data_IF_746323675626
#
_entry.id   IF_746323675626
#
_cell.length_a   1.000
_cell.length_b   1.000
_cell.length_c   1.000
_cell.angle_alpha   90.00
_cell.angle_beta   90.00
_cell.angle_gamma   90.00
#
_symmetry.space_group_name_H-M   'P 1'
#
loop_
_entity.id
_entity.type
_entity.pdbx_description
1 polymer ?
#
# COMPACT_ATOMS: atom_id res chain seq x y z
N UNK A 1 2.38 8.02 -21.73
CA UNK A 1 1.60 8.72 -21.05
C UNK A 1 0.84 7.79 -20.39
N UNK A 2 1.73 8.81 -18.85
CA UNK A 2 1.07 8.05 -17.60
C UNK A 2 -0.56 8.51 -17.57
N UNK A 3 -1.65 7.13 -17.48
CA UNK A 3 -2.75 7.82 -16.85
C UNK A 3 -3.18 7.46 -15.73
N UNK A 4 -3.40 8.60 -14.69
CA UNK A 4 -4.03 8.36 -13.68
C UNK A 4 -5.37 8.15 -13.23
N UNK A 5 -6.08 7.69 -12.53
CA UNK A 5 -6.93 7.63 -11.85
C UNK A 5 -7.54 8.27 -10.56
N UNK A 6 -8.57 8.78 -10.63
CA UNK A 6 -8.91 9.38 -9.33
C UNK A 6 -10.26 9.39 -8.58
N UNK A 7 -9.59 9.10 -7.07
CA UNK A 7 -10.99 8.65 -6.39
C UNK A 7 -11.14 9.73 -4.85
N UNK A 8 -12.01 10.10 -4.79
CA UNK A 8 -12.88 11.30 -3.63
C UNK A 8 -12.35 10.01 -2.26
N UNK A 9 -11.59 10.40 -1.61
CA UNK A 9 -11.51 9.85 -0.03
C UNK A 9 -11.98 11.12 0.86
N UNK A 10 -13.18 10.63 1.86
CA UNK A 10 -13.67 11.25 2.69
C UNK A 10 -13.46 10.81 4.14
N UNK A 11 -12.49 11.60 4.73
CA UNK A 11 -12.45 11.27 6.25
C UNK A 11 -13.89 11.78 6.95
N UNK A 12 -14.74 11.54 7.65
CA UNK A 12 -15.93 11.68 8.58
C UNK A 12 -15.57 11.43 10.17
N UNK A 13 -15.91 12.89 10.89
CA UNK A 13 -15.79 12.78 12.13
C UNK A 13 -16.20 11.65 12.73
N UNK A 14 -15.75 11.40 13.61
CA UNK A 14 -16.33 10.13 14.85
C UNK A 14 -16.59 10.81 16.21
N UNK A 15 -18.26 11.63 16.77
CA UNK A 15 -18.41 12.01 17.78
C UNK A 15 -17.46 13.44 17.91
N UNK A 16 -16.89 13.51 18.78
CA UNK A 16 -16.65 15.40 19.29
C UNK A 16 -14.88 15.16 18.14
N UNK A 17 -14.72 14.36 17.54
CA UNK A 17 -13.32 14.26 17.00
C UNK A 17 -13.01 15.72 16.09
N UNK A 18 -12.21 16.22 16.47
CA UNK A 18 -11.80 18.00 16.13
C UNK A 18 -10.83 17.50 15.02
N UNK A 19 -10.17 16.61 15.15
CA UNK A 19 -8.55 16.13 13.54
C UNK A 19 -9.37 15.90 12.33
N UNK A 20 -9.89 17.24 11.60
CA UNK A 20 -10.64 16.21 10.05
C UNK A 20 -10.04 17.68 9.20
N UNK A 21 -9.80 17.32 7.83
CA UNK A 21 -8.77 18.17 7.02
C UNK A 21 -7.76 17.72 7.19
N UNK A 22 -6.43 19.21 6.70
CA UNK A 22 -5.39 18.71 5.94
C UNK A 22 -4.50 17.78 7.03
N UNK A 23 -4.92 18.52 8.18
CA UNK A 23 -4.46 17.81 9.57
C UNK A 23 -4.18 15.90 9.66
N UNK A 24 -5.66 15.95 9.90
CA UNK A 24 -6.01 14.66 9.97
C UNK A 24 -5.77 13.70 8.81
N UNK A 25 -5.82 14.19 7.68
CA UNK A 25 -5.07 13.34 6.74
C UNK A 25 -3.87 12.96 6.64
N UNK A 26 -2.94 13.68 6.87
CA UNK A 26 -1.41 13.74 7.09
C UNK A 26 -1.41 12.85 8.26
N UNK A 27 -2.12 12.89 9.31
CA UNK A 27 -1.91 12.07 10.41
C UNK A 27 -2.34 10.00 10.18
N UNK A 28 -3.42 10.60 9.29
CA UNK A 28 -3.71 9.02 8.77
C UNK A 28 -2.48 8.41 8.22
N UNK A 29 -2.16 9.11 6.84
CA UNK A 29 -0.97 8.56 6.03
C UNK A 29 0.00 8.02 6.85
N UNK A 30 0.40 9.29 7.98
CA UNK A 30 1.96 8.92 8.98
C UNK A 30 1.46 7.37 9.94
N UNK A 31 0.33 7.62 10.43
CA UNK A 31 0.33 5.99 10.74
C UNK A 31 0.00 5.00 10.08
N UNK A 32 -0.33 4.79 8.62
CA UNK A 32 -0.42 3.97 7.90
C UNK A 32 0.79 3.80 7.27
N UNK A 33 1.90 4.74 7.41
CA UNK A 33 3.80 4.32 7.24
C UNK A 33 3.97 3.27 8.37
N UNK A 34 3.69 4.39 9.79
CA UNK A 34 4.68 3.40 10.67
C UNK A 34 3.93 2.87 11.07
N UNK A 35 2.79 2.25 10.87
CA UNK A 35 2.30 0.93 11.00
C UNK A 35 2.95 -0.32 10.02
N UNK A 36 2.77 0.15 8.54
CA UNK A 36 3.62 -0.74 7.58
C UNK A 36 5.17 -1.18 8.17
N UNK A 37 6.07 0.05 8.57
CA UNK A 37 7.09 -0.22 9.08
C UNK A 37 7.41 -0.96 10.06
N UNK A 38 6.62 -1.02 10.69
CA UNK A 38 6.64 -1.92 12.16
C UNK A 38 6.38 -2.98 11.34
N UNK A 39 5.42 -3.63 10.78
CA UNK A 39 4.88 -5.04 10.45
C UNK A 39 5.94 -5.62 9.11
N UNK A 40 6.93 -4.72 8.68
CA UNK A 40 7.67 -5.16 7.80
C UNK A 40 8.74 -5.60 8.73
N UNK A 41 8.84 -4.92 9.64
CA UNK A 41 9.94 -5.06 10.62
C UNK A 41 10.38 -6.04 11.41
N UNK A 42 8.71 -6.71 11.61
CA UNK A 42 8.05 -7.60 12.21
C UNK A 42 7.91 -9.19 11.82
N UNK A 43 8.54 -8.71 9.85
CA UNK A 43 8.34 -10.09 9.42
C UNK A 43 6.47 -10.40 9.05
N UNK A 44 5.76 -9.71 9.30
CA UNK A 44 4.24 -9.68 9.44
C UNK A 44 3.52 -9.04 8.11
N UNK A 45 4.48 -8.62 7.51
CA UNK A 45 3.79 -7.57 6.51
C UNK A 45 2.67 -8.73 5.30
N UNK A 46 2.77 -9.73 5.20
CA UNK A 46 1.95 -10.54 4.72
C UNK A 46 0.44 -10.90 4.86
N UNK A 47 0.62 -10.26 6.28
CA UNK A 47 -0.97 -10.27 7.68
C UNK A 47 -0.76 -9.10 7.33
N UNK A 48 -0.46 -8.11 7.09
CA UNK A 48 -0.84 -6.59 6.77
C UNK A 48 -1.27 -5.93 5.43
N UNK A 49 -0.79 -6.89 4.21
CA UNK A 49 -0.45 -6.37 3.59
C UNK A 49 -2.33 -6.77 2.39
N UNK A 50 -3.04 -6.44 1.31
CA UNK A 50 -3.99 -6.93 1.38
C UNK A 50 -3.86 -7.58 0.55
N UNK A 51 -4.35 -8.94 0.38
CA UNK A 51 -3.89 -10.07 -0.85
C UNK A 51 -5.14 -9.96 -1.70
N UNK A 52 -4.94 -9.86 -3.21
CA UNK A 52 -5.40 -9.56 -4.20
C UNK A 52 -5.66 -11.06 -4.67
N UNK A 53 -4.76 -12.06 -4.83
CA UNK A 53 -5.51 -13.06 -5.09
C UNK A 53 -3.79 -14.43 -4.44
N UNK A 54 -3.83 -15.51 -4.75
CA UNK A 54 -3.45 -16.65 -4.39
C UNK A 54 -1.83 -16.19 -3.26
N UNK A 55 -0.83 -15.36 -4.37
CA UNK A 55 0.23 -14.84 -3.54
C UNK A 55 0.46 -13.54 -3.90
N UNK A 56 -0.34 -12.78 -4.63
CA UNK A 56 -0.18 -11.43 -4.58
C UNK A 56 -0.37 -10.45 -4.17
N UNK A 57 0.36 -9.93 -3.28
CA UNK A 57 -0.06 -8.79 -2.08
C UNK A 57 0.18 -7.39 -2.55
N UNK A 58 -0.63 -5.80 -1.96
CA UNK A 58 -0.61 -4.83 -2.33
C UNK A 58 -0.15 -4.32 -0.77
N UNK A 59 0.78 -3.18 -0.96
CA UNK A 59 0.90 -2.61 0.87
C UNK A 59 1.39 -1.60 0.61
N UNK A 60 0.94 -0.71 1.38
CA UNK A 60 1.71 0.69 1.49
C UNK A 60 3.34 0.39 1.71
N UNK A 61 4.19 1.52 1.16
CA UNK A 61 5.32 1.45 1.34
C UNK A 61 6.33 2.25 1.45
N UNK A 62 6.07 3.77 1.39
CA UNK A 62 7.04 5.35 1.73
C UNK A 62 6.37 6.34 0.99
N UNK A 63 5.63 6.93 2.17
CA UNK A 63 4.94 8.40 2.07
C UNK A 63 5.58 9.79 2.74
N UNK A 64 5.64 10.92 1.77
CA UNK A 64 5.79 11.99 2.07
C UNK A 64 4.63 13.18 2.06
N UNK A 65 4.54 13.65 3.33
CA UNK A 65 3.80 15.10 3.23
C UNK A 65 4.98 16.30 2.81
N UNK A 66 4.25 16.85 2.13
CA UNK A 66 5.12 18.21 0.93
C UNK A 66 3.61 19.28 1.21
N UNK A 67 3.97 20.07 1.60
CA UNK A 67 2.61 21.47 1.14
C UNK A 67 1.56 20.91 1.06
N UNK A 68 0.34 20.83 1.77
CA UNK A 68 -0.88 20.01 1.87
C UNK A 68 -1.42 19.04 1.22
N UNK A 69 -0.23 18.52 0.63
CA UNK A 69 -0.29 16.92 -0.70
C UNK A 69 0.36 16.03 0.73
N UNK A 70 0.09 14.56 0.14
CA UNK A 70 0.44 13.40 0.66
C UNK A 70 0.79 12.70 -0.75
N UNK A 71 2.59 12.46 -1.08
CA UNK A 71 2.94 11.94 -2.28
C UNK A 71 3.16 10.26 -1.78
N UNK A 72 3.39 9.66 -2.30
CA UNK A 72 4.18 7.81 -2.46
C UNK A 72 3.89 7.10 -3.26
N UNK A 73 4.43 6.04 -2.59
CA UNK A 73 3.69 4.57 -3.75
C UNK A 73 3.50 3.80 -2.42
N UNK A 74 2.35 2.76 -3.17
CA UNK A 74 2.24 1.99 -2.84
C UNK A 74 2.93 1.21 -3.36
N UNK A 75 3.33 -0.49 -2.82
CA UNK A 75 3.69 -1.82 -3.60
C UNK A 75 3.15 -2.99 -3.78
N UNK A 76 3.29 -3.28 -4.81
CA UNK A 76 2.83 -5.13 -5.33
C UNK A 76 3.92 -5.68 -5.31
N UNK A 77 3.67 -7.36 -5.16
CA UNK A 77 4.35 -8.13 -4.79
C UNK A 77 4.09 -9.70 -5.24
N UNK A 78 4.61 -10.41 -5.62
CA UNK A 78 4.03 -11.70 -5.37
C UNK A 78 5.21 -12.52 -4.14
N UNK A 79 4.31 -13.53 -3.30
CA UNK A 79 4.84 -14.18 -2.25
C UNK A 79 5.14 -15.67 -2.98
N UNK A 80 6.40 -16.05 -2.96
CA UNK A 80 7.32 -17.27 -3.53
C UNK A 80 8.25 -18.23 -2.78
N UNK A 81 8.27 -19.35 -2.20
CA UNK A 81 9.04 -19.87 -1.32
C UNK A 81 10.63 -20.35 -2.53
N UNK A 82 10.36 -20.30 -3.82
CA UNK A 82 11.16 -20.25 -4.54
C UNK A 82 11.74 -19.48 -5.44
N UNK A 83 12.76 -18.75 -5.80
CA UNK A 83 12.98 -17.88 -6.80
C UNK A 83 14.52 -18.73 -7.57
N UNK A 84 14.05 -19.25 -8.85
CA UNK A 84 15.43 -20.20 -9.42
C UNK A 84 15.52 -19.10 -10.66
N UNK A 85 16.92 -18.94 -10.98
CA UNK A 85 17.14 -18.76 -12.26
C UNK A 85 16.94 -19.09 -13.60
N UNK A 86 16.36 -18.06 -14.67
CA UNK A 86 15.53 -18.75 -16.12
C UNK A 86 16.45 -19.49 -17.06
N UNK A 87 17.79 -19.22 -16.70
CA UNK A 87 18.91 -20.12 -17.55
C UNK A 87 19.56 -21.10 -17.17
N UNK A 88 19.74 -21.55 -15.95
CA UNK A 88 20.60 -22.44 -15.14
C UNK A 88 19.55 -23.54 -14.21
N UNK A 89 18.21 -22.87 -13.98
CA UNK A 89 17.77 -23.19 -13.21
C UNK A 89 17.99 -23.16 -11.96
N UNK A 90 19.35 -22.78 -11.37
CA UNK A 90 19.53 -22.66 -9.89
C UNK A 90 18.75 -21.59 -9.01
N UNK A 91 18.57 -22.61 -8.27
CA UNK A 91 17.97 -21.66 -6.77
C UNK A 91 18.83 -20.53 -6.37
N UNK A 92 18.42 -19.57 -7.20
CA UNK A 92 19.04 -18.03 -6.23
C UNK A 92 18.68 -18.18 -4.54
N UNK A 93 17.17 -18.69 -4.50
CA UNK A 93 16.97 -18.17 -2.62
C UNK A 93 15.97 -19.37 -2.75
N UNK A 94 16.28 -20.21 -1.63
CA UNK A 94 15.48 -21.15 -0.72
C UNK A 94 14.93 -20.82 0.53
N UNK A 95 13.75 -20.69 0.80
CA UNK A 95 13.36 -20.40 2.20
C UNK A 95 13.75 -21.50 3.09
N UNK A 96 14.21 -22.77 2.85
CA UNK A 96 14.56 -23.80 4.00
C UNK A 96 15.91 -22.81 4.66
N UNK A 97 17.21 -22.19 4.08
CA UNK A 97 17.97 -21.88 3.97
C UNK A 97 18.15 -20.56 5.01
N UNK A 98 17.18 -19.72 4.90
CA UNK A 98 16.98 -18.50 5.45
C UNK A 98 15.77 -18.58 5.66
N UNK A 99 15.45 -17.82 6.83
CA UNK A 99 13.54 -17.41 6.77
C UNK A 99 12.89 -16.31 6.84
N UNK A 100 13.55 -15.35 5.67
CA UNK A 100 12.96 -14.41 5.22
C UNK A 100 12.12 -14.53 3.92
N UNK A 101 11.05 -14.14 4.18
CA UNK A 101 9.89 -13.87 2.68
C UNK A 101 10.91 -13.48 2.21
N UNK A 102 10.84 -13.73 0.93
CA UNK A 102 11.37 -13.75 -0.38
C UNK A 102 10.32 -13.60 -1.26
N UNK A 103 10.13 -12.00 -2.08
CA UNK A 103 9.00 -11.82 -2.55
C UNK A 103 9.46 -10.93 -4.22
N UNK A 104 9.03 -11.54 -5.47
CA UNK A 104 9.31 -11.16 -6.86
C UNK A 104 8.27 -10.42 -7.34
N UNK A 105 8.80 -10.13 -8.64
CA UNK A 105 7.70 -9.16 -9.06
C UNK A 105 7.76 -7.56 -8.46
N UNK A 106 8.43 -7.22 -7.12
CA UNK A 106 8.07 -5.96 -6.57
C UNK A 106 7.92 -4.71 -7.29
N UNK A 107 6.96 -4.11 -7.82
CA UNK A 107 5.96 -3.17 -8.53
C UNK A 107 5.83 -2.43 -7.78
N UNK A 108 6.02 -0.75 -7.62
CA UNK A 108 5.86 0.51 -7.19
C UNK A 108 5.03 1.36 -7.66
N UNK A 109 4.26 1.83 -7.19
CA UNK A 109 3.05 2.56 -7.71
C UNK A 109 2.98 4.05 -7.07
N UNK A 110 3.16 5.05 -8.06
CA UNK A 110 2.93 6.37 -7.03
C UNK A 110 1.88 7.07 -7.44
N UNK A 111 1.69 7.66 -5.91
CA UNK A 111 0.14 8.06 -5.70
C UNK A 111 0.44 9.30 -5.38
N UNK A 112 -0.45 10.54 -5.28
CA UNK A 112 -0.48 11.82 -4.96
C UNK A 112 -1.99 11.90 -4.14
N UNK A 113 -1.80 12.70 -2.99
CA UNK A 113 -3.49 12.64 -2.25
C UNK A 113 -3.38 14.13 -2.14
N UNK A 114 -3.81 15.30 -2.73
CA UNK A 114 -4.38 16.46 -2.34
C UNK A 114 -5.44 16.31 -0.94
N UNK A 115 -4.96 16.32 -0.10
CA UNK A 115 -5.74 16.57 1.17
C UNK A 115 -6.56 17.49 1.55
N UNK A 116 -6.29 18.98 0.85
CA UNK A 116 -7.40 19.98 0.64
C UNK A 116 -8.42 19.74 -0.22
N UNK A 117 -8.38 18.80 -0.97
CA UNK A 117 -9.36 18.18 -2.24
C UNK A 117 -9.81 17.22 -1.69
N UNK A 118 -9.34 16.53 -1.25
CA UNK A 118 -9.52 15.08 -1.13
C UNK A 118 -9.55 14.22 -2.22
N UNK A 119 -8.81 14.20 -2.94
CA UNK A 119 -8.65 13.44 -4.23
C UNK A 119 -7.09 12.61 -4.25
N UNK A 120 -7.59 11.39 -4.45
CA UNK A 120 -6.46 10.74 -4.22
C UNK A 120 -6.15 10.32 -6.35
N UNK A 121 -5.30 10.40 -6.28
CA UNK A 121 -4.67 10.19 -7.67
C UNK A 121 -3.62 8.97 -7.69
N UNK A 122 -3.95 7.82 -8.16
CA UNK A 122 -3.30 6.37 -8.77
C UNK A 122 -2.73 6.39 -9.70
N UNK A 123 -1.82 6.05 -10.61
CA UNK A 123 -1.05 5.80 -12.02
C UNK A 123 -1.78 4.30 -12.49
N UNK A 124 -2.48 4.62 -13.35
CA UNK A 124 -3.63 3.60 -13.87
C UNK A 124 -2.85 2.13 -13.98
N UNK A 125 -1.48 2.21 -14.51
CA UNK A 125 -1.23 0.71 -14.74
C UNK A 125 -0.31 0.33 -13.85
N UNK A 126 -0.64 0.96 -12.64
CA UNK A 126 -0.18 0.75 -10.90
C UNK A 126 -1.55 0.01 -10.40
N UNK A 127 -2.85 0.34 -10.59
CA UNK A 127 -3.41 -0.40 -9.59
C UNK A 127 -3.75 -1.45 -9.75
N UNK A 128 -4.33 -2.08 -8.72
CA UNK A 128 -4.95 -3.64 -9.03
C UNK A 128 -5.98 -3.41 -9.61
N UNK A 129 -5.94 -4.11 -11.02
CA UNK A 129 -6.92 -4.37 -12.10
C UNK A 129 -7.05 -3.06 -12.86
N UNK A 130 -8.10 -3.39 -13.78
CA UNK A 130 -8.87 -2.26 -14.45
C UNK A 130 -10.37 -2.17 -13.93
N UNK A 131 -10.72 -2.86 -12.37
CA UNK A 131 -11.53 -3.07 -12.12
C UNK A 131 -11.37 -1.98 -10.65
N UNK A 132 -12.06 -0.99 -10.60
CA UNK A 132 -11.85 0.23 -9.96
C UNK A 132 -12.64 -0.24 -8.57
N UNK A 133 -13.66 -1.48 -7.99
CA UNK A 133 -13.90 -2.19 -6.95
C UNK A 133 -12.77 -2.32 -6.41
N UNK A 134 -11.59 -3.16 -6.77
CA UNK A 134 -10.55 -3.57 -5.84
C UNK A 134 -10.16 -2.38 -4.84
N UNK A 135 -9.44 -1.41 -6.06
CA UNK A 135 -8.71 -0.32 -5.26
C UNK A 135 -9.47 -0.07 -4.30
N UNK A 136 -10.57 0.53 -3.91
CA UNK A 136 -11.53 0.67 -2.95
C UNK A 136 -11.53 -0.02 -1.84
N UNK A 137 -11.67 -1.80 -2.18
CA UNK A 137 -11.56 -2.53 -0.98
C UNK A 137 -10.49 -2.26 -0.72
N UNK A 138 -8.94 -2.35 -1.30
CA UNK A 138 -7.73 -2.46 -0.50
C UNK A 138 -7.87 -0.83 0.29
N UNK A 139 -7.88 0.12 0.22
CA UNK A 139 -7.96 1.49 0.71
C UNK A 139 -8.98 1.38 2.21
N UNK A 140 -9.83 0.60 1.52
CA UNK A 140 -11.09 0.59 2.60
C UNK A 140 -10.34 -0.43 3.86
N UNK A 141 -9.58 -1.51 3.55
CA UNK A 141 -8.78 -2.63 4.27
C UNK A 141 -7.98 -1.67 5.21
N UNK A 142 -6.94 -0.78 4.46
CA UNK A 142 -5.79 -0.07 4.97
C UNK A 142 -6.28 0.95 5.89
N UNK A 143 -7.37 1.59 5.86
CA UNK A 143 -7.99 2.72 6.21
C UNK A 143 -8.80 2.17 7.47
N UNK A 144 -9.69 0.63 7.69
CA UNK A 144 -9.91 0.54 8.82
C UNK A 144 -9.39 0.02 9.95
N UNK A 145 -8.60 -0.49 10.11
CA UNK A 145 -7.43 -0.80 10.94
C UNK A 145 -7.04 0.70 11.90
N UNK A 146 -6.86 1.60 11.09
CA UNK A 146 -6.55 2.96 11.60
C UNK A 146 -7.60 4.39 11.89
N UNK A 147 -8.69 3.53 11.16
CA UNK A 147 -10.15 4.49 11.70
C UNK A 147 -11.17 3.99 13.20
N UNK A 148 -10.68 2.68 12.98
CA UNK A 148 -11.23 2.40 14.99
C UNK A 148 -9.88 2.59 15.72
N UNK A 149 -8.83 3.08 15.61
CA UNK A 149 -8.09 3.79 16.71
C UNK A 149 -8.30 4.88 17.33
#
# INVERSE_FOLDING_TARGET
>A
MAVFIFYNIQLLPKGDSVEVGVQGYKKLFTLLRDKNRIKVREKKHLAYHFNINKNSYIGPYDFFSETGAINGNFVRYSDTDNVSELLTDKAIFDQKSKPNIVVVGKKKFPFVFDAKKHVLGIEKNAAPAEDYIKLEEILIYFLKDISDE
#
